data_IF_806938710522
#
_entry.id   IF_806938710522
#
_cell.length_a   1.000
_cell.length_b   1.000
_cell.length_c   1.000
_cell.angle_alpha   90.00
_cell.angle_beta   90.00
_cell.angle_gamma   90.00
#
_symmetry.space_group_name_H-M   'P 1'
#
loop_
_entity.id
_entity.type
_entity.pdbx_description
1 polymer ?
#
# COMPACT_ATOMS: atom_id res chain seq x y z
N UNK A 1 4.88 -22.30 -5.24
CA UNK A 1 4.17 -21.52 -4.35
C UNK A 1 4.83 -20.47 -4.08
N UNK A 2 4.75 -18.85 -4.05
CA UNK A 2 5.82 -18.06 -3.73
C UNK A 2 5.60 -18.05 -2.10
N UNK A 3 6.50 -17.69 -1.84
CA UNK A 3 6.88 -17.31 -0.07
C UNK A 3 6.41 -15.75 -0.15
N UNK A 4 4.93 -15.62 1.02
CA UNK A 4 4.87 -14.05 1.49
C UNK A 4 5.59 -13.93 2.52
N UNK A 5 6.10 -12.73 2.22
CA UNK A 5 6.88 -11.86 3.86
C UNK A 5 6.05 -10.60 4.25
N UNK A 6 5.47 -11.12 5.74
CA UNK A 6 4.33 -9.60 5.63
C UNK A 6 4.70 -9.09 6.63
N UNK A 7 5.41 -7.91 6.20
CA UNK A 7 5.68 -6.43 7.29
C UNK A 7 4.50 -5.99 7.96
N UNK A 8 3.19 -6.18 7.62
CA UNK A 8 2.21 -5.27 8.34
C UNK A 8 2.15 -4.28 7.90
N UNK A 9 2.00 -3.38 8.91
CA UNK A 9 2.49 -1.53 8.60
C UNK A 9 3.66 -1.20 8.59
N UNK A 10 4.79 -2.54 9.07
CA UNK A 10 6.38 -2.21 8.93
C UNK A 10 7.12 -1.67 7.01
N UNK A 11 6.37 -0.79 6.73
CA UNK A 11 6.98 -0.25 5.24
C UNK A 11 8.95 -0.17 5.62
N UNK A 12 9.15 0.83 6.44
CA UNK A 12 10.48 1.13 6.72
C UNK A 12 11.59 -0.69 6.73
N UNK A 13 10.97 -1.44 7.66
CA UNK A 13 11.22 -2.66 7.71
C UNK A 13 11.26 -3.51 6.65
N UNK A 14 10.07 -3.09 5.95
CA UNK A 14 10.19 -4.13 4.34
C UNK A 14 11.32 -3.36 3.60
N UNK A 15 11.31 -1.65 3.88
CA UNK A 15 12.37 -1.50 2.85
C UNK A 15 13.99 -1.50 3.10
N UNK A 16 14.07 -2.14 4.38
CA UNK A 16 15.58 -2.26 5.23
C UNK A 16 16.37 -3.76 4.41
N UNK A 17 15.39 -4.57 4.71
CA UNK A 17 15.37 -5.80 4.13
C UNK A 17 15.26 -5.90 2.64
N UNK A 18 14.74 -5.36 1.77
CA UNK A 18 15.22 -5.27 0.56
C UNK A 18 16.39 -4.18 -0.15
N UNK A 19 16.73 -3.32 0.97
CA UNK A 19 18.21 -2.49 0.99
C UNK A 19 18.92 -4.28 1.30
N UNK A 20 18.87 -4.93 2.52
CA UNK A 20 20.19 -5.73 3.16
C UNK A 20 19.97 -6.98 1.92
N UNK A 21 19.06 -7.28 0.85
CA UNK A 21 18.87 -8.92 0.04
C UNK A 21 19.69 -8.01 -0.90
N UNK A 22 20.31 -7.31 -1.24
CA UNK A 22 21.23 -6.87 -2.04
C UNK A 22 22.61 -7.56 -2.01
N UNK A 23 22.57 -8.71 -2.23
CA UNK A 23 23.58 -10.05 -2.57
C UNK A 23 24.48 -9.61 -3.86
N UNK A 24 24.88 -8.66 -4.21
CA UNK A 24 26.02 -8.14 -5.30
C UNK A 24 26.09 -8.83 -6.40
N UNK A 25 24.66 -9.45 -6.62
CA UNK A 25 25.11 -10.51 -8.24
C UNK A 25 23.52 -10.43 -9.15
N UNK A 26 22.90 -10.00 -8.52
CA UNK A 26 21.58 -9.48 -9.51
C UNK A 26 20.75 -7.86 -9.02
N UNK A 27 21.16 -6.87 -9.71
CA UNK A 27 20.71 -5.52 -9.70
C UNK A 27 20.98 -4.71 -8.85
N UNK A 28 21.31 -3.02 -8.60
CA UNK A 28 21.27 -2.24 -8.24
C UNK A 28 19.58 -1.91 -7.25
N UNK A 29 19.45 -1.17 -5.94
CA UNK A 29 18.47 -0.53 -6.03
C UNK A 29 17.65 -0.01 -7.08
N UNK A 30 17.98 0.37 -7.58
CA UNK A 30 17.27 0.76 -8.66
C UNK A 30 16.63 -0.73 -9.83
N UNK A 31 16.84 -1.91 -9.86
CA UNK A 31 16.08 -3.06 -10.76
C UNK A 31 15.19 -3.50 -9.82
N UNK A 32 15.32 -3.19 -8.83
CA UNK A 32 14.08 -3.59 -7.57
C UNK A 32 13.28 -2.68 -7.84
N UNK A 33 12.19 -3.57 -8.51
CA UNK A 33 10.53 -2.84 -8.64
C UNK A 33 9.72 -2.55 -7.57
N UNK A 34 9.55 -1.40 -6.93
CA UNK A 34 8.22 -1.69 -5.78
C UNK A 34 6.69 -1.17 -6.66
N UNK A 35 5.84 -1.78 -6.05
CA UNK A 35 4.67 -1.33 -6.47
C UNK A 35 3.65 -0.63 -5.32
N UNK A 36 2.59 0.13 -6.07
CA UNK A 36 1.82 0.76 -4.57
C UNK A 36 0.71 1.55 -4.98
N UNK A 37 -0.27 0.23 -4.29
CA UNK A 37 -1.93 0.26 -4.95
C UNK A 37 -2.54 0.71 -3.76
N UNK A 38 -2.79 2.28 -3.71
CA UNK A 38 -4.15 2.50 -2.83
C UNK A 38 -5.23 2.33 -3.26
N UNK A 39 -6.40 1.98 -2.17
CA UNK A 39 -7.41 1.55 -2.18
C UNK A 39 -8.33 2.82 -1.60
N UNK A 40 -9.36 3.30 -2.03
CA UNK A 40 -10.15 3.92 -1.39
C UNK A 40 -11.35 3.19 -0.96
N UNK A 41 -11.86 2.89 0.13
CA UNK A 41 -12.76 1.74 0.83
C UNK A 41 -13.73 3.03 1.41
N UNK A 42 -15.30 2.88 1.10
CA UNK A 42 -16.15 3.62 1.69
C UNK A 42 -17.05 2.28 2.39
N UNK A 43 -17.60 2.10 3.40
CA UNK A 43 -18.08 1.13 3.94
C UNK A 43 -19.48 1.61 5.18
N UNK A 44 -20.85 0.94 4.84
CA UNK A 44 -21.55 1.67 5.79
C UNK A 44 -21.89 0.97 6.78
N UNK A 45 -21.39 0.70 8.10
CA UNK A 45 -21.67 0.31 9.26
C UNK A 45 -22.54 0.83 10.27
N UNK A 46 -23.50 -0.12 10.88
CA UNK A 46 -24.20 0.47 12.14
C UNK A 46 -24.88 1.82 11.58
N UNK A 47 -25.44 1.82 10.35
CA UNK A 47 -26.12 3.17 9.70
C UNK A 47 -25.41 4.37 9.51
N UNK A 48 -24.11 3.99 9.33
CA UNK A 48 -23.08 5.60 9.36
C UNK A 48 -22.12 4.93 8.34
N UNK A 49 -22.16 6.02 7.77
CA UNK A 49 -20.90 6.00 6.58
C UNK A 49 -19.55 5.49 7.22
N UNK A 50 -18.74 4.59 7.21
CA UNK A 50 -17.19 4.75 7.21
C UNK A 50 -16.39 4.69 6.11
N UNK A 51 -15.39 5.56 6.31
CA UNK A 51 -14.38 5.66 4.96
C UNK A 51 -13.18 5.36 5.20
N UNK A 52 -12.07 4.91 5.04
CA UNK A 52 -10.72 4.45 5.15
C UNK A 52 -9.91 4.28 3.60
N UNK A 53 -8.39 4.24 4.52
CA UNK A 53 -7.83 4.35 2.52
C UNK A 53 -7.05 2.82 3.22
N UNK A 54 -6.54 2.22 2.36
CA UNK A 54 -5.48 1.02 2.26
C UNK A 54 -4.05 1.71 1.03
N UNK A 55 -3.04 1.30 1.51
CA UNK A 55 -2.44 1.31 0.27
C UNK A 55 -1.02 -0.01 0.74
N UNK A 56 -1.34 -0.79 -0.67
CA UNK A 56 -0.19 -2.21 -0.25
C UNK A 56 0.80 -1.79 -1.15
N UNK A 57 1.58 -1.77 -0.64
CA UNK A 57 3.12 -2.28 -0.96
C UNK A 57 3.79 -2.88 -1.29
N UNK A 58 4.29 -3.58 -2.36
CA UNK A 58 4.46 -4.96 -2.74
C UNK A 58 5.89 -5.08 -3.67
N UNK A 59 6.89 -5.97 -3.60
CA UNK A 59 7.60 -6.35 -4.01
C UNK A 59 7.96 -7.79 -4.17
N UNK A 60 8.77 -8.03 -5.41
CA UNK A 60 8.78 -9.47 -5.91
C UNK A 60 10.22 -9.82 -5.85
N UNK A 61 11.09 -10.87 -5.12
CA UNK A 61 12.33 -11.40 -5.05
C UNK A 61 12.68 -12.21 -5.71
N UNK A 62 12.71 -13.12 -6.46
CA UNK A 62 13.16 -14.38 -6.73
C UNK A 62 11.32 -15.18 -6.60
N UNK A 63 11.46 -16.04 -5.68
CA UNK A 63 9.98 -16.77 -5.19
C UNK A 63 8.76 -16.02 -4.46
N UNK A 64 9.95 -15.40 -3.45
CA UNK A 64 9.29 -14.30 -2.15
C UNK A 64 8.39 -12.75 -3.00
N UNK A 65 7.68 -12.81 -1.91
CA UNK A 65 6.83 -11.34 -1.95
C UNK A 65 6.65 -11.17 -0.64
N UNK A 66 7.32 -9.93 -1.09
CA UNK A 66 7.50 -9.02 0.32
C UNK A 66 6.04 -7.79 -0.02
N UNK A 67 5.31 -7.84 1.09
CA UNK A 67 4.26 -6.85 1.18
C UNK A 67 4.39 -6.08 2.51
N UNK A 68 3.25 -4.63 2.15
CA UNK A 68 3.22 -4.04 3.42
C UNK A 68 2.36 -3.25 3.13
N UNK A 69 1.48 -3.25 3.92
CA UNK A 69 -0.18 -2.35 4.36
C UNK A 69 0.05 -1.68 5.01
N UNK A 70 -0.34 -0.10 4.73
CA UNK A 70 -0.42 1.19 5.25
C UNK A 70 -2.01 1.58 5.17
N UNK A 71 -2.39 1.79 6.63
CA UNK A 71 -4.05 2.29 6.34
C UNK A 71 -3.90 3.95 7.13
N UNK A 72 -5.16 4.53 5.95
CA UNK A 72 -5.39 5.91 6.50
C UNK A 72 -6.19 5.32 8.01
N UNK A 73 -6.38 6.71 8.59
CA UNK A 73 -7.08 6.72 10.19
C UNK A 73 -8.51 6.52 9.62
N UNK A 74 -9.62 5.38 10.10
CA UNK A 74 -11.12 5.78 9.45
C UNK A 74 -11.67 6.33 10.37
N UNK A 75 -12.36 7.59 9.24
CA UNK A 75 -13.10 8.68 9.48
C UNK A 75 -15.25 8.04 9.36
N UNK A 76 -15.67 8.27 9.98
CA UNK A 76 -17.08 8.35 10.53
C UNK A 76 -17.18 9.63 9.73
N UNK A 77 -18.49 9.24 8.93
CA UNK A 77 -19.45 10.57 8.12
C UNK A 77 -20.34 10.91 8.80
N UNK A 78 -20.65 11.97 9.08
CA UNK A 78 -21.99 13.01 9.28
C UNK A 78 -21.65 14.21 9.48
N UNK A 79 -22.37 15.18 8.90
CA UNK A 79 -23.66 14.97 8.19
C UNK A 79 -23.53 15.20 6.43
N UNK A 80 -22.00 15.51 5.70
CA UNK A 80 -22.15 15.29 4.56
C UNK A 80 -20.89 14.43 4.37
N UNK A 81 -21.61 13.14 3.82
CA UNK A 81 -21.23 11.74 3.79
C UNK A 81 -19.69 12.15 2.19
N UNK A 82 -20.24 12.84 1.28
CA UNK A 82 -19.44 13.44 -0.11
C UNK A 82 -19.02 14.22 0.17
N UNK A 83 -18.51 15.17 0.91
CA UNK A 83 -17.49 15.44 1.56
C UNK A 83 -16.32 15.01 2.16
N UNK A 84 -17.09 14.04 2.94
CA UNK A 84 -15.92 13.38 4.29
C UNK A 84 -14.77 12.14 3.16
N UNK A 85 -15.99 11.89 1.94
CA UNK A 85 -15.62 10.98 1.07
C UNK A 85 -14.41 11.75 0.37
N UNK A 86 -14.15 12.68 -0.09
CA UNK A 86 -12.81 13.74 -0.51
C UNK A 86 -12.05 13.81 0.21
N UNK A 87 -12.31 14.31 1.80
CA UNK A 87 -11.16 14.59 2.64
C UNK A 87 -10.57 12.77 2.55
N UNK A 88 -11.21 11.87 2.83
CA UNK A 88 -10.29 10.92 2.47
C UNK A 88 -9.58 10.35 1.38
N UNK A 89 -10.32 10.24 0.29
CA UNK A 89 -9.76 10.74 -0.62
C UNK A 89 -8.14 11.18 -0.61
N UNK A 90 -8.36 12.47 -0.29
CA UNK A 90 -6.75 13.26 -0.04
C UNK A 90 -5.92 12.91 0.44
N UNK A 91 -6.21 12.80 1.58
CA UNK A 91 -5.69 11.90 2.88
C UNK A 91 -4.91 10.55 2.55
N UNK A 92 -5.64 9.51 1.67
CA UNK A 92 -5.29 8.83 0.98
C UNK A 92 -4.12 9.18 -0.17
N UNK A 93 -4.21 10.23 -0.91
CA UNK A 93 -3.27 10.82 -1.69
C UNK A 93 -2.26 10.85 -1.67
N UNK A 94 -2.06 11.92 -0.03
CA UNK A 94 -1.18 12.31 0.73
C UNK A 94 -0.56 11.20 1.11
N UNK A 95 -0.77 10.13 1.95
CA UNK A 95 -0.13 8.16 2.23
C UNK A 95 0.70 8.15 1.32
N UNK A 96 -0.20 7.97 0.20
CA UNK A 96 0.41 7.25 -1.16
C UNK A 96 2.06 8.52 -1.59
N UNK A 97 1.52 9.72 -1.52
CA UNK A 97 3.05 10.48 -2.08
C UNK A 97 4.32 10.68 -0.51
N UNK A 98 3.41 9.90 0.44
CA UNK A 98 4.86 9.70 1.53
C UNK A 98 5.13 8.67 1.14
N UNK A 99 4.41 7.44 1.18
CA UNK A 99 5.14 6.04 0.86
C UNK A 99 5.92 5.80 -0.75
N UNK A 100 5.57 6.45 -1.78
CA UNK A 100 6.44 7.19 -2.88
C UNK A 100 7.28 7.49 -2.47
N UNK A 101 7.81 8.19 -1.53
CA UNK A 101 8.54 9.27 -1.46
C UNK A 101 9.85 8.68 -0.48
N UNK A 102 9.24 7.63 0.42
CA UNK A 102 9.77 6.59 1.01
C UNK A 102 11.28 5.92 0.61
N UNK A 103 10.14 5.31 -0.78
CA UNK A 103 10.50 4.41 -1.46
C UNK A 103 11.55 4.93 -2.63
N UNK A 104 11.48 6.24 -2.87
CA UNK A 104 12.14 7.09 -3.81
C UNK A 104 13.88 7.39 -3.39
N UNK A 105 13.58 7.38 -2.39
CA UNK A 105 14.74 8.20 -1.32
C UNK A 105 15.58 6.83 -1.13
N UNK A 106 14.93 5.51 -1.11
CA UNK A 106 16.10 4.31 -1.23
C UNK A 106 16.28 4.33 -2.21
N UNK A 107 15.61 4.93 -3.77
CA UNK A 107 16.50 4.97 -5.37
C UNK A 107 16.14 3.58 -5.65
N UNK A 108 14.46 3.09 -5.42
CA UNK A 108 13.83 2.46 -5.46
C UNK A 108 12.88 2.49 -6.62
N UNK A 109 12.87 1.67 -7.78
CA UNK A 109 11.71 1.86 -8.82
C UNK A 109 10.10 1.74 -8.43
N UNK A 110 9.51 2.78 -8.62
CA UNK A 110 8.15 2.71 -8.36
C UNK A 110 7.29 2.55 -9.70
N UNK A 111 6.52 1.44 -9.52
CA UNK A 111 5.47 1.15 -10.06
C UNK A 111 4.22 1.15 -10.07
N UNK A 112 3.03 2.43 -10.14
CA UNK A 112 1.78 2.28 -9.87
C UNK A 112 0.87 1.12 -10.69
N UNK A 113 0.35 0.10 -9.87
CA UNK A 113 -0.04 -1.06 -10.78
C UNK A 113 -1.11 -1.76 -9.81
N UNK A 114 -1.79 -2.64 -10.57
CA UNK A 114 -2.55 -4.21 -9.64
C UNK A 114 -2.26 -5.22 -10.12
N UNK A 115 -1.39 -6.02 -8.57
CA UNK A 115 -1.52 -7.31 -8.26
C UNK A 115 -2.54 -7.19 -6.72
N UNK A 116 -3.49 -7.91 -7.08
CA UNK A 116 -4.19 -8.26 -6.02
C UNK A 116 -3.75 -9.91 -5.48
N UNK A 117 -3.15 -10.09 -4.38
CA UNK A 117 -2.73 -11.52 -4.26
C UNK A 117 -4.07 -12.18 -3.73
N UNK A 118 -4.69 -12.88 -3.97
CA UNK A 118 -5.94 -13.39 -3.81
C UNK A 118 -6.06 -14.00 -2.14
N UNK A 119 -6.16 -13.55 -1.11
CA UNK A 119 -6.76 -13.91 0.04
C UNK A 119 -8.26 -13.43 0.68
N UNK A 120 -8.17 -12.52 0.43
CA UNK A 120 -9.57 -11.39 0.81
C UNK A 120 -10.00 -10.92 -0.72
N UNK A 121 -11.47 -10.98 -1.16
CA UNK A 121 -11.82 -10.40 -1.79
C UNK A 121 -12.10 -9.09 -1.87
N UNK A 122 -11.35 -8.25 -2.75
CA UNK A 122 -11.73 -6.62 -2.66
C UNK A 122 -13.16 -6.21 -3.00
N UNK A 123 -14.19 -6.01 -2.20
CA UNK A 123 -15.44 -5.51 -1.94
C UNK A 123 -15.44 -4.15 -2.24
N UNK A 124 -14.77 -3.87 -3.40
CA UNK A 124 -15.03 -2.18 -4.14
C UNK A 124 -16.61 -2.41 -4.83
N UNK A 125 -17.72 -1.70 -3.66
CA UNK A 125 -18.22 -0.98 -4.40
C UNK A 125 -18.19 0.43 -4.69
N UNK A 126 -18.64 0.63 -6.11
CA UNK A 126 -18.93 1.77 -6.85
C UNK A 126 -19.38 2.68 -5.87
#
# INVERSE_FOLDING_TARGET
MGVVVDFNNGLEDMLDELEETYDGRILSPQGKIIRVMPIAIRKEEDSRWMFHGHIYVTAIMGEEIYQSLLETVPVLGYPDPDQKWREARDDLKKLTFEVERSISARGFLIRRGRYIFKGEDPHVSE
#
